data_IF_734407900794
#
_entry.id   IF_734407900794
#
_cell.length_a   1.000
_cell.length_b   1.000
_cell.length_c   1.000
_cell.angle_alpha   90.00
_cell.angle_beta   90.00
_cell.angle_gamma   90.00
#
_symmetry.space_group_name_H-M   'P 1'
#
loop_
_entity.id
_entity.type
_entity.pdbx_description
1 polymer ?
#
# COMPACT_ATOMS: atom_id res chain seq x y z
N UNK A 1 -10.79 -0.01 -12.84
CA UNK A 1 -10.04 -0.27 -11.89
C UNK A 1 -10.13 0.45 -10.79
N UNK A 2 -10.17 -0.23 -9.32
CA UNK A 2 -10.11 0.59 -8.23
C UNK A 2 -8.99 1.01 -7.32
N UNK A 3 -8.16 2.21 -7.87
CA UNK A 3 -7.47 2.62 -7.08
C UNK A 3 -7.80 3.91 -5.89
N UNK A 4 -8.78 3.19 -4.72
CA UNK A 4 -9.43 4.03 -4.11
C UNK A 4 -8.58 4.86 -3.10
N UNK A 5 -7.53 4.37 -2.91
CA UNK A 5 -6.55 5.17 -2.07
C UNK A 5 -5.91 6.45 -2.53
N UNK A 6 -6.04 6.85 -4.20
CA UNK A 6 -5.71 7.84 -4.72
C UNK A 6 -6.86 8.67 -4.02
N UNK A 7 -7.87 8.55 -3.88
CA UNK A 7 -9.38 9.31 -3.35
C UNK A 7 -9.35 9.46 -1.95
N UNK A 8 -8.33 8.86 -0.93
CA UNK A 8 -8.54 9.58 0.18
C UNK A 8 -8.01 10.90 0.18
N UNK A 9 -8.52 11.68 0.96
CA UNK A 9 -8.04 13.07 0.95
C UNK A 9 -6.85 13.26 2.12
N UNK A 10 -6.35 12.71 2.91
CA UNK A 10 -5.46 13.33 3.38
C UNK A 10 -4.03 12.84 2.57
N UNK A 11 -4.20 11.23 1.85
CA UNK A 11 -3.33 10.77 0.89
C UNK A 11 -3.63 11.96 -0.55
N UNK A 12 -4.31 12.53 -0.77
CA UNK A 12 -3.83 14.05 -1.85
C UNK A 12 -3.47 15.39 -1.30
N UNK A 13 -3.24 15.35 -0.15
CA UNK A 13 -2.76 16.35 0.21
C UNK A 13 -1.47 16.01 0.98
N UNK A 14 -1.32 14.59 1.10
CA UNK A 14 0.53 14.36 1.20
C UNK A 14 0.83 14.32 -0.41
N UNK A 15 0.39 14.02 -1.52
CA UNK A 15 0.63 13.94 -2.67
C UNK A 15 0.87 15.50 -3.28
N UNK A 16 -0.04 16.14 -3.21
CA UNK A 16 0.12 17.90 -3.20
C UNK A 16 1.22 18.14 -2.33
N UNK A 17 1.60 18.49 -1.29
CA UNK A 17 2.78 18.81 -0.12
C UNK A 17 4.30 17.81 -1.01
N UNK A 18 4.33 16.47 -1.32
CA UNK A 18 5.89 16.18 -2.06
C UNK A 18 5.51 17.13 -3.40
N UNK A 19 4.88 16.78 -4.09
CA UNK A 19 5.09 17.64 -4.81
C UNK A 19 5.00 19.27 -5.10
N UNK A 20 5.32 19.86 -3.92
CA UNK A 20 5.33 21.19 -3.78
C UNK A 20 6.47 21.33 -3.37
N UNK A 21 7.51 20.41 -2.73
CA UNK A 21 8.92 19.95 -2.31
C UNK A 21 9.36 20.41 -3.75
N UNK A 22 9.66 20.21 -5.03
CA UNK A 22 9.76 20.26 -6.07
C UNK A 22 11.53 19.02 -6.54
N UNK A 23 11.98 19.32 -7.66
CA UNK A 23 13.07 18.33 -7.70
C UNK A 23 13.67 17.80 -5.95
N UNK A 24 13.75 16.66 -6.04
CA UNK A 24 14.64 15.89 -4.64
C UNK A 24 16.31 15.76 -5.02
N UNK A 25 17.09 16.55 -4.08
CA UNK A 25 18.55 16.30 -3.96
C UNK A 25 18.80 14.65 -3.65
N UNK A 26 18.03 13.85 -2.96
CA UNK A 26 18.17 12.90 -2.59
C UNK A 26 16.80 11.94 -2.26
N UNK A 27 16.71 10.77 -2.50
CA UNK A 27 15.23 10.51 -2.00
C UNK A 27 15.33 9.96 -0.63
N UNK A 28 13.95 10.27 -0.25
CA UNK A 28 13.14 10.21 0.97
C UNK A 28 13.26 8.41 1.41
N UNK A 29 13.37 8.78 2.89
CA UNK A 29 13.40 7.39 3.09
C UNK A 29 12.26 7.52 4.25
N UNK A 30 11.43 6.37 3.59
CA UNK A 30 9.92 6.36 3.78
C UNK A 30 9.98 5.07 4.72
N UNK A 31 9.00 4.98 5.20
CA UNK A 31 7.79 3.23 6.26
C UNK A 31 6.96 3.22 5.84
N UNK A 32 6.14 2.37 5.37
CA UNK A 32 4.73 2.03 5.14
C UNK A 32 4.28 1.06 6.23
N UNK A 33 3.51 1.50 7.49
CA UNK A 33 3.10 0.54 8.18
C UNK A 33 1.34 -0.13 8.13
N UNK A 34 1.24 -1.26 7.74
CA UNK A 34 -0.29 -1.47 8.08
C UNK A 34 -0.81 -3.33 8.26
N UNK A 35 -1.35 -2.86 9.51
CA UNK A 35 -1.80 -3.83 10.08
C UNK A 35 -3.65 -3.87 10.39
N UNK A 36 -3.93 -4.76 10.38
CA UNK A 36 -5.03 -4.98 10.00
C UNK A 36 -5.78 -6.52 10.64
N UNK A 37 -6.98 -6.26 11.62
CA UNK A 37 -7.54 -8.04 12.22
C UNK A 37 -8.63 -8.40 11.07
N UNK A 38 -7.97 -9.59 10.85
CA UNK A 38 -8.68 -10.28 10.15
C UNK A 38 -9.43 -11.73 10.87
N UNK A 39 -8.73 -12.03 11.78
CA UNK A 39 -9.60 -13.17 12.46
C UNK A 39 -9.36 -14.84 11.40
N UNK A 40 -9.76 -15.67 12.51
CA UNK A 40 -9.27 -17.08 11.67
C UNK A 40 -10.22 -16.79 9.86
N UNK A 41 -10.98 -16.13 9.52
CA UNK A 41 -11.84 -16.73 8.80
C UNK A 41 -11.07 -15.91 7.63
N UNK A 42 -9.87 -15.04 7.46
CA UNK A 42 -9.40 -14.81 6.40
C UNK A 42 -8.13 -15.87 6.21
N UNK A 43 -7.36 -16.89 7.30
CA UNK A 43 -6.91 -17.98 6.41
C UNK A 43 -7.17 -19.65 6.40
N UNK A 44 -8.96 -19.32 6.63
CA UNK A 44 -9.65 -20.19 6.14
C UNK A 44 -10.69 -20.20 4.68
N UNK A 45 -10.27 -18.77 4.16
CA UNK A 45 -10.66 -18.41 3.39
C UNK A 45 -9.95 -18.84 2.05
N UNK A 46 -10.17 -18.26 0.82
CA UNK A 46 -8.98 -17.94 -0.23
C UNK A 46 -8.04 -17.01 -0.25
N UNK A 47 -8.79 -16.17 0.36
CA UNK A 47 -7.60 -14.80 0.66
C UNK A 47 -6.72 -15.04 1.67
N UNK A 48 -6.44 -16.45 2.62
CA UNK A 48 -5.21 -17.00 3.47
C UNK A 48 -4.40 -17.69 3.15
N UNK A 49 -4.98 -18.41 1.47
CA UNK A 49 -4.47 -19.59 0.31
C UNK A 49 -3.48 -18.62 -0.51
N UNK A 50 -2.19 -18.94 -0.34
CA UNK A 50 -1.14 -18.34 -1.13
C UNK A 50 -0.80 -18.56 -2.81
N UNK A 51 -1.42 -19.64 -3.08
CA UNK A 51 -1.92 -20.01 -3.98
C UNK A 51 -2.71 -19.37 -5.24
N UNK A 52 -4.21 -18.88 -4.15
CA UNK A 52 -5.46 -18.62 -5.09
C UNK A 52 -4.97 -17.17 -4.94
N UNK A 53 -4.62 -16.22 -3.98
CA UNK A 53 -4.58 -14.85 -3.23
C UNK A 53 -3.35 -14.56 -3.97
N UNK A 54 -2.15 -15.20 -3.81
CA UNK A 54 -0.65 -14.76 -3.94
C UNK A 54 -0.32 -13.95 -2.20
N UNK A 55 -1.29 -14.55 -1.54
CA UNK A 55 -0.87 -13.67 0.29
C UNK A 55 -1.21 -12.58 0.59
N UNK A 56 -0.54 -12.25 1.70
CA UNK A 56 -0.55 -10.86 2.19
C UNK A 56 -0.22 -9.47 0.70
N UNK A 57 1.29 -9.77 0.67
CA UNK A 57 1.58 -9.18 -0.44
C UNK A 57 0.76 -9.06 -1.85
N UNK A 58 -0.07 -9.99 -2.50
CA UNK A 58 -0.70 -9.65 -3.44
C UNK A 58 -2.34 -9.22 -3.14
N UNK A 59 -2.64 -9.96 -2.28
CA UNK A 59 -4.60 -8.95 -1.85
C UNK A 59 -4.40 -8.19 -0.95
N UNK A 60 -3.23 -7.80 -0.19
CA UNK A 60 -3.67 -6.46 0.76
C UNK A 60 -2.77 -5.58 -0.41
N UNK A 61 -1.50 -5.84 0.13
CA UNK A 61 0.10 -5.00 -0.58
C UNK A 61 -0.22 -4.53 -2.14
N UNK A 62 -1.35 -5.00 -2.97
CA UNK A 62 -0.88 -4.22 -4.31
C UNK A 62 -1.84 -2.98 -4.09
N UNK A 63 -2.44 -2.48 -3.16
CA UNK A 63 -3.16 -0.76 -2.79
C UNK A 63 -2.13 -0.52 -2.50
N UNK A 64 -1.73 -1.15 -1.65
CA UNK A 64 -0.41 0.20 -0.70
C UNK A 64 1.04 0.24 -1.93
N UNK A 65 0.88 -0.49 -2.67
CA UNK A 65 2.22 -0.37 -3.90
C UNK A 65 1.80 0.27 -4.80
N UNK A 66 0.40 0.48 -5.08
CA UNK A 66 -0.08 1.74 -6.22
C UNK A 66 0.22 3.01 -5.18
N UNK A 67 -0.48 3.04 -4.01
CA UNK A 67 -0.05 4.34 -3.24
C UNK A 67 1.57 4.99 -3.31
N UNK A 68 2.50 3.43 -2.97
CA UNK A 68 3.60 3.98 -3.22
C UNK A 68 4.69 4.76 -4.36
N UNK A 69 4.43 3.86 -5.90
CA UNK A 69 4.66 4.06 -6.95
C UNK A 69 3.30 5.15 -7.25
N UNK A 70 2.38 5.71 -6.77
CA UNK A 70 2.01 6.94 -7.04
C UNK A 70 2.27 8.15 -6.24
N UNK A 71 2.79 7.87 -5.03
CA UNK A 71 3.44 9.19 -4.31
C UNK A 71 4.93 9.22 -5.05
N UNK A 72 5.91 7.85 -5.09
CA UNK A 72 7.11 8.50 -4.92
C UNK A 72 7.43 8.00 -6.57
N UNK A 73 7.02 7.31 -7.38
CA UNK A 73 7.54 7.17 -8.74
C UNK A 73 7.46 5.53 -8.70
N UNK A 74 8.18 5.33 -10.14
CA UNK A 74 8.61 4.28 -10.57
C UNK A 74 9.46 3.18 -9.86
N UNK A 75 9.36 2.04 -9.58
CA UNK A 75 9.90 0.76 -8.94
C UNK A 75 10.99 0.37 -10.08
N UNK A 76 12.44 0.47 -9.17
CA UNK A 76 13.81 0.34 -9.66
C UNK A 76 14.32 -1.12 -9.38
N UNK A 77 14.02 -1.09 -7.68
CA UNK A 77 14.43 -2.72 -7.13
C UNK A 77 13.24 -3.15 -6.12
N UNK A 78 13.15 -4.17 -5.71
CA UNK A 78 12.55 -4.22 -4.29
C UNK A 78 13.29 -5.69 -3.28
N UNK A 79 12.74 -5.92 -2.33
CA UNK A 79 13.24 -6.83 -1.39
C UNK A 79 11.72 -7.46 -0.93
N UNK A 80 11.57 -8.89 -0.80
CA UNK A 80 10.61 -9.48 -0.10
C UNK A 80 10.62 -10.63 1.03
N UNK A 81 10.32 -10.42 1.96
CA UNK A 81 9.53 -11.64 2.44
C UNK A 81 8.08 -11.42 3.01
N UNK A 82 7.89 -12.98 3.02
CA UNK A 82 6.64 -12.96 3.21
C UNK A 82 6.19 -14.68 4.37
N UNK A 83 5.23 -14.49 5.34
CA UNK A 83 4.46 -15.55 5.71
C UNK A 83 3.13 -15.62 5.42
N UNK A 84 2.25 -16.63 5.95
CA UNK A 84 0.48 -16.50 5.78
C UNK A 84 -0.20 -15.16 6.64
N UNK A 85 0.18 -15.10 7.41
CA UNK A 85 0.09 -13.29 8.33
C UNK A 85 0.40 -12.36 7.96
N UNK A 86 2.20 -12.25 7.37
CA UNK A 86 2.67 -10.88 6.86
C UNK A 86 3.45 -10.72 5.49
N UNK A 87 3.42 -9.52 5.35
CA UNK A 87 4.59 -9.74 4.39
C UNK A 87 5.57 -8.57 4.76
N UNK A 88 6.64 -8.50 4.28
CA UNK A 88 7.69 -7.21 4.56
C UNK A 88 8.68 -6.81 3.40
N UNK A 89 9.14 -5.95 3.19
CA UNK A 89 10.24 -5.69 2.06
C UNK A 89 10.80 -4.41 1.87
N UNK A 90 11.08 -4.04 1.06
CA UNK A 90 12.25 -2.58 0.59
C UNK A 90 11.39 -2.21 -1.27
N UNK A 91 11.27 -1.31 -1.04
CA UNK A 91 11.14 -0.61 -2.98
C UNK A 91 12.29 0.60 -2.76
N UNK A 92 13.20 0.59 -3.79
CA UNK A 92 14.01 1.32 -4.22
C UNK A 92 12.87 1.87 -5.17
N UNK A 93 12.61 3.52 -5.03
CA UNK A 93 11.30 3.98 -6.05
C UNK A 93 12.67 5.46 -6.55
N UNK A 94 12.00 6.10 -7.71
CA UNK A 94 12.30 7.00 -8.44
C UNK A 94 13.50 7.93 -6.81
N UNK A 95 11.95 8.51 -6.26
CA UNK A 95 12.13 9.45 -5.24
C UNK A 95 12.00 9.10 -3.87
N UNK A 96 12.09 7.97 -3.84
CA UNK A 96 11.77 7.10 -2.22
C UNK A 96 12.61 5.98 -2.00
N UNK A 97 13.21 5.51 -0.93
CA UNK A 97 13.37 4.18 -0.42
C UNK A 97 12.74 3.94 0.11
N UNK A 98 11.92 3.14 0.35
CA UNK A 98 10.87 2.73 1.25
C UNK A 98 10.68 1.46 2.20
N UNK A 99 10.96 1.07 3.27
CA UNK A 99 10.34 -0.01 4.29
C UNK A 99 8.99 -0.33 3.85
N UNK A 100 8.63 -1.49 3.75
CA UNK A 100 7.15 -1.46 4.30
C UNK A 100 6.87 -2.35 4.86
N UNK A 101 5.85 -2.88 5.52
CA UNK A 101 5.38 -4.09 6.64
C UNK A 101 3.72 -4.30 6.11
N UNK A 102 3.07 -5.59 6.00
CA UNK A 102 1.58 -5.49 5.86
C UNK A 102 2.12 -6.80 7.24
N UNK A 103 0.57 -6.74 8.05
CA UNK A 103 0.20 -8.10 8.20
C UNK A 103 -1.14 -8.14 8.69
N UNK A 104 -1.67 -8.92 8.96
CA UNK A 104 -3.45 -9.21 9.04
C UNK A 104 -3.47 -10.08 10.37
N UNK A 105 -2.24 -10.39 11.56
CA UNK A 105 -2.55 -10.53 12.83
C UNK A 105 -2.42 -9.20 13.54
N UNK A 106 -3.52 -9.48 14.93
CA UNK A 106 -3.83 -8.80 15.75
C UNK A 106 -2.81 -8.14 16.72
N UNK A 107 -1.91 -9.21 16.77
CA UNK A 107 -0.76 -9.00 17.74
C UNK A 107 0.11 -7.92 17.37
N UNK A 108 0.54 -7.67 15.92
CA UNK A 108 1.16 -6.32 15.26
C UNK A 108 0.31 -5.09 15.41
N UNK A 109 -0.86 -5.16 16.22
CA UNK A 109 -1.08 -3.70 16.20
C UNK A 109 -0.67 -2.88 16.92
N UNK A 110 -0.88 -1.58 16.81
CA UNK A 110 0.06 -0.71 17.78
C UNK A 110 -0.37 -1.44 19.13
N UNK A 111 0.32 -0.31 20.56
CA UNK A 111 -0.62 -0.45 22.01
C UNK A 111 -1.16 0.50 21.74
N UNK A 112 -2.52 0.26 22.25
CA UNK A 112 -3.32 1.04 22.46
C UNK A 112 -4.66 1.31 21.28
N UNK A 113 -4.20 0.58 20.28
CA UNK A 113 -5.34 0.66 18.98
C UNK A 113 -6.32 0.29 18.95
N UNK A 114 -7.38 1.41 19.05
CA UNK A 114 -9.04 0.68 19.47
C UNK A 114 -9.47 0.26 17.73
N UNK A 115 -8.81 1.37 16.62
CA UNK A 115 -9.13 0.79 15.25
C UNK A 115 -8.98 -0.79 14.69
N UNK A 116 -9.83 -1.36 13.88
CA UNK A 116 -9.70 -2.88 13.21
C UNK A 116 -8.16 -2.50 12.29
N UNK A 117 -7.68 -1.61 12.11
CA UNK A 117 -6.57 -1.37 11.07
C UNK A 117 -6.14 -0.02 11.84
N UNK A 118 -4.68 -0.04 11.41
CA UNK A 118 -3.74 0.50 11.73
C UNK A 118 -2.91 0.89 9.92
N UNK A 119 -3.09 1.98 9.78
CA UNK A 119 -2.35 2.13 8.74
C UNK A 119 -1.28 4.21 8.54
N UNK A 120 -0.22 3.46 8.32
CA UNK A 120 0.86 5.22 8.56
C UNK A 120 1.93 4.75 7.84
N UNK A 121 2.03 6.48 7.08
CA UNK A 121 3.34 6.48 6.29
C UNK A 121 4.23 7.26 7.01
N UNK A 122 5.56 6.56 7.16
CA UNK A 122 6.51 7.67 7.94
C UNK A 122 7.70 8.14 7.20
N UNK A 123 8.02 9.58 6.67
CA UNK A 123 9.14 10.42 5.97
C UNK A 123 9.73 10.56 6.96
N UNK A 124 11.47 10.16 6.77
CA UNK A 124 12.34 10.68 7.71
C UNK A 124 12.56 11.63 8.21
N UNK A 125 12.44 12.43 9.58
CA UNK A 125 12.55 13.49 9.94
C UNK A 125 11.22 14.68 10.11
N UNK A 126 10.03 13.95 9.68
CA UNK A 126 8.44 14.20 9.90
C UNK A 126 7.63 13.61 10.39
N UNK A 127 6.94 13.87 11.15
CA UNK A 127 5.63 13.16 12.30
C UNK A 127 4.97 12.17 11.55
N UNK A 128 4.63 11.34 11.96
CA UNK A 128 4.05 9.63 11.12
C UNK A 128 2.71 10.66 10.94
N UNK A 129 2.32 9.88 9.29
CA UNK A 129 1.11 10.67 8.96
C UNK A 129 0.67 9.33 8.84
N UNK A 130 -0.66 9.45 9.83
CA UNK A 130 -1.62 8.29 9.74
C UNK A 130 -3.13 8.62 9.17
N UNK A 131 -3.23 7.57 8.25
CA UNK A 131 -4.29 7.27 7.56
C UNK A 131 -5.31 6.36 7.82
N UNK A 132 -5.54 5.72 8.65
CA UNK A 132 -6.05 4.73 9.32
C UNK A 132 -7.75 4.81 8.85
N UNK A 133 -8.32 6.00 9.37
CA UNK A 133 -9.96 6.84 9.38
C UNK A 133 -10.27 7.56 7.66
N UNK A 134 -10.91 8.20 7.06
CA UNK A 134 -11.38 8.53 5.85
C UNK A 134 -12.00 7.11 4.67
N UNK A 135 -12.50 6.30 5.19
CA UNK A 135 -12.51 5.10 4.23
C UNK A 135 -13.77 4.60 3.93
N UNK A 136 -14.91 5.24 4.73
CA UNK A 136 -16.09 5.23 4.56
C UNK A 136 -16.77 4.98 3.32
N UNK A 137 -16.34 6.21 2.22
CA UNK A 137 -17.13 6.47 1.19
C UNK A 137 -15.80 7.01 -0.01
N UNK A 138 -14.51 5.61 0.15
CA UNK A 138 -13.92 6.07 -0.97
C UNK A 138 -14.20 5.46 -2.09
N UNK A 139 -15.56 4.09 -2.06
CA UNK A 139 -15.45 3.38 -2.70
C UNK A 139 -16.47 4.29 -4.01
N UNK A 140 -17.11 4.92 -3.37
CA UNK A 140 -18.61 6.31 -3.79
C UNK A 140 -17.50 7.12 -4.60
N UNK A 141 -16.55 7.53 -3.73
CA UNK A 141 -15.79 8.25 -4.20
C UNK A 141 -15.12 8.32 -5.74
N UNK A 142 -14.34 7.01 -5.96
CA UNK A 142 -14.50 6.44 -6.83
C UNK A 142 -15.24 6.12 -7.97
N UNK A 143 -16.41 5.72 -7.44
CA UNK A 143 -17.56 5.92 -8.88
C UNK A 143 -18.29 6.78 -9.29
N UNK A 144 -18.16 7.93 -8.17
CA UNK A 144 -18.57 9.22 -8.75
C UNK A 144 -17.69 9.96 -9.77
N UNK A 145 -16.21 9.67 -9.18
CA UNK A 145 -14.88 10.11 -10.75
C UNK A 145 -14.88 9.34 -11.59
N UNK A 146 -15.45 8.13 -11.69
CA UNK A 146 -15.16 7.15 -13.08
C UNK A 146 -16.46 7.69 -13.81
N UNK A 147 -18.26 8.22 -13.00
CA UNK A 147 -18.88 8.53 -14.04
C UNK A 147 -18.72 9.94 -14.51
N UNK A 148 -18.04 10.73 -13.78
CA UNK A 148 -17.61 11.91 -14.16
C UNK A 148 -16.66 11.80 -15.47
N UNK A 149 -16.10 10.87 -15.81
CA UNK A 149 -14.83 10.63 -16.45
C UNK A 149 -13.72 10.87 -16.19
N UNK A 150 -13.49 10.79 -14.98
CA UNK A 150 -11.77 11.06 -14.54
C UNK A 150 -11.75 9.48 -13.90
N UNK A 151 -11.58 8.85 -13.96
CA UNK A 151 -11.92 7.46 -13.47
C UNK A 151 -10.01 6.81 -14.05
N UNK A 152 -9.60 5.99 -13.23
CA UNK A 152 -8.13 5.53 -13.43
C UNK A 152 -8.49 4.58 -14.58
N UNK A 153 -8.07 4.23 -14.98
CA UNK A 153 -7.44 3.74 -16.10
C UNK A 153 -6.42 2.35 -16.12
N UNK A 154 -6.48 1.28 -17.31
CA UNK A 154 -5.62 -0.12 -16.95
C UNK A 154 -3.97 0.68 -17.08
N UNK A 155 -3.71 1.55 -17.86
CA UNK A 155 -2.71 2.13 -17.49
C UNK A 155 -2.12 2.88 -16.26
N UNK A 156 -3.16 3.48 -15.67
CA UNK A 156 -2.87 3.85 -14.04
C UNK A 156 -2.37 2.55 -13.11
N UNK A 157 -3.48 1.57 -13.34
CA UNK A 157 -3.03 0.55 -12.54
C UNK A 157 -1.85 -0.77 -12.95
N UNK A 158 -1.74 -0.58 -14.02
CA UNK A 158 -0.45 -1.44 -14.75
C UNK A 158 0.63 -1.38 -13.69
N UNK A 159 1.34 -0.55 -13.58
CA UNK A 159 2.73 -0.35 -12.66
C UNK A 159 2.63 -1.60 -11.39
N UNK A 160 1.26 -1.15 -10.77
CA UNK A 160 1.32 -1.38 -9.44
C UNK A 160 1.01 -3.23 -9.55
N UNK A 161 0.30 -3.39 -10.32
CA UNK A 161 -0.25 -4.84 -11.57
C UNK A 161 1.25 -5.79 -11.60
N UNK A 162 2.00 -4.82 -11.94
CA UNK A 162 3.47 -5.55 -12.54
C UNK A 162 4.41 -5.78 -11.35
N UNK A 163 4.76 -4.77 -10.44
CA UNK A 163 5.38 -4.81 -9.20
C UNK A 163 4.63 -6.18 -8.47
N UNK A 164 3.57 -6.50 -8.35
CA UNK A 164 2.79 -7.21 -7.85
C UNK A 164 3.39 -8.43 -7.87
N UNK A 165 3.44 -8.37 -9.30
CA UNK A 165 3.49 -10.12 -10.08
C UNK A 165 5.05 -10.56 -9.72
N UNK A 166 5.82 -9.25 -9.88
CA UNK A 166 6.92 -9.63 -9.65
C UNK A 166 7.79 -10.19 -8.53
N UNK A 167 6.70 -9.57 -7.24
CA UNK A 167 7.18 -9.76 -5.93
C UNK A 167 6.33 -11.05 -5.89
N UNK A 168 4.99 -11.80 -6.38
CA UNK A 168 4.69 -12.79 -6.39
C UNK A 168 5.88 -14.12 -6.84
N UNK A 169 6.57 -13.90 -8.00
CA UNK A 169 7.07 -14.34 -8.55
C UNK A 169 8.36 -14.88 -7.80
N UNK A 170 9.35 -13.68 -7.09
CA UNK A 170 9.56 -13.76 -6.32
C UNK A 170 9.87 -15.12 -4.98
N UNK A 171 8.82 -14.45 -4.49
CA UNK A 171 8.12 -15.45 -3.11
C UNK A 171 7.66 -17.08 -3.89
N UNK A 172 7.37 -17.34 -5.13
CA UNK A 172 7.10 -18.71 -5.35
C UNK A 172 8.72 -19.67 -5.73
N UNK A 173 9.77 -18.52 -6.40
CA UNK A 173 10.96 -19.19 -6.80
C UNK A 173 12.20 -19.49 -5.32
N UNK A 174 11.51 -18.95 -4.04
CA UNK A 174 12.02 -19.35 -2.79
C UNK A 174 11.64 -20.39 -2.05
#
# INVERSE_FOLDING_TARGET
TVLQLRHHEAVRELKSSLLARGPLEKRLKVRLDYVTRRGAWYHQSWKGDLQKSGGVAMNIGIHFFDLLLWLFGSCSGFSVAASRSWARGTLSLENADVSWNLSVDAADLPEGCVSHAHRSLTIEGEPPFDFSTGFDDLHTRVYESVLAGHGYGIEAARPAVELAHRIRRTLEDD
#
